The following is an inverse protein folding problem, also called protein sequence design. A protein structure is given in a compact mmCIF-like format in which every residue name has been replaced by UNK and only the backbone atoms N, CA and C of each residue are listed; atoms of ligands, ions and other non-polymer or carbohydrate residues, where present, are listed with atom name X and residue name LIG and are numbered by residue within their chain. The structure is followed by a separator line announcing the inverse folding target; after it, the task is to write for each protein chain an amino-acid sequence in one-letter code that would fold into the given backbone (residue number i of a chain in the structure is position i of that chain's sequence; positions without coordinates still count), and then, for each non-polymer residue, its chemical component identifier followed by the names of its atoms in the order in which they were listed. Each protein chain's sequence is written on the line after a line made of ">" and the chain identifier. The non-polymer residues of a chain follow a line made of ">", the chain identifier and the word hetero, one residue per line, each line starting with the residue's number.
data_IF_696729044163
#
_entry.id   IF_696729044163
#
_cell.length_a   1.000
_cell.length_b   1.000
_cell.length_c   1.000
_cell.angle_alpha   90.00
_cell.angle_beta   90.00
_cell.angle_gamma   90.00
#
_symmetry.space_group_name_H-M   'P 1'
#
loop_
_entity.id
_entity.type
_entity.pdbx_description
1 polymer ?
#
# COMPACT_ATOMS: atom_id res chain seq x y z
N UNK A 1 -19.92 14.39 11.61
CA UNK A 1 -18.96 13.76 12.06
C UNK A 1 -17.99 14.55 13.21
N UNK A 2 -19.03 14.19 14.34
CA UNK A 2 -17.97 15.17 15.66
C UNK A 2 -18.11 14.12 16.52
N UNK A 3 -17.42 13.19 16.78
CA UNK A 3 -17.61 11.89 17.90
C UNK A 3 -15.80 12.03 18.29
N UNK A 4 -14.99 12.48 18.39
CA UNK A 4 -13.83 12.82 18.66
C UNK A 4 -12.85 14.00 17.73
N UNK A 5 -12.57 15.17 18.25
CA UNK A 5 -12.01 16.47 17.97
C UNK A 5 -10.80 16.21 17.21
N UNK A 6 -10.13 15.35 16.69
CA UNK A 6 -9.07 14.51 16.20
C UNK A 6 -8.75 15.42 15.05
N UNK A 7 -7.47 15.84 15.31
CA UNK A 7 -6.66 17.17 14.18
C UNK A 7 -6.02 16.04 13.18
N UNK A 8 -6.39 16.78 11.82
CA UNK A 8 -5.70 15.48 10.57
C UNK A 8 -4.20 15.47 10.93
N UNK A 9 -3.39 16.12 11.94
CA UNK A 9 -2.02 15.86 12.48
C UNK A 9 -1.82 14.64 13.22
N UNK A 10 -3.12 13.64 13.53
CA UNK A 10 -2.72 12.43 14.38
C UNK A 10 -3.41 11.50 13.26
N UNK A 11 -3.20 11.74 11.95
CA UNK A 11 -2.70 10.21 10.86
C UNK A 11 -1.44 10.33 10.11
N UNK A 12 -0.66 11.24 10.76
CA UNK A 12 0.94 11.18 9.81
C UNK A 12 1.00 12.13 8.66
N UNK A 13 0.24 13.30 8.82
CA UNK A 13 0.42 13.67 7.16
C UNK A 13 1.39 15.23 7.53
N UNK A 14 1.06 15.90 8.75
CA UNK A 14 2.00 16.95 8.99
C UNK A 14 2.93 16.43 10.00
N UNK A 15 2.92 15.92 10.86
CA UNK A 15 3.70 15.29 11.87
C UNK A 15 4.68 14.17 11.61
N UNK A 16 5.90 14.31 12.55
CA UNK A 16 7.24 13.04 12.34
C UNK A 16 8.03 13.54 11.43
N UNK A 17 8.61 12.27 10.97
CA UNK A 17 10.13 12.65 10.23
C UNK A 17 9.77 12.54 8.71
N UNK A 18 9.29 13.10 8.34
CA UNK A 18 8.06 13.29 7.06
C UNK A 18 9.55 13.69 6.16
N UNK A 19 10.43 14.16 6.09
CA UNK A 19 11.28 14.06 5.22
C UNK A 19 12.25 12.35 5.10
N UNK A 20 12.84 12.17 6.24
CA UNK A 20 13.52 10.46 5.86
C UNK A 20 12.26 9.77 5.86
N UNK A 21 10.81 9.91 6.10
CA UNK A 21 9.76 9.07 5.34
C UNK A 21 9.75 9.22 3.96
N UNK A 22 9.91 10.16 3.15
CA UNK A 22 9.58 10.37 1.89
C UNK A 22 11.34 10.07 1.37
N UNK A 23 12.39 9.91 2.28
CA UNK A 23 13.43 9.27 1.56
C UNK A 23 13.72 7.73 1.59
N UNK A 24 13.04 7.08 2.47
CA UNK A 24 13.08 5.69 2.84
C UNK A 24 12.16 4.83 1.81
N UNK A 25 10.74 5.88 1.40
CA UNK A 25 9.81 5.51 0.65
C UNK A 25 10.10 5.89 -0.58
N UNK A 26 10.66 6.72 -1.57
CA UNK A 26 11.34 6.80 -3.05
C UNK A 26 12.83 6.01 -3.04
N UNK A 27 13.41 5.12 -1.90
CA UNK A 27 14.25 3.87 -2.35
C UNK A 27 13.18 2.78 -2.27
N UNK A 28 12.55 2.47 -1.43
CA UNK A 28 11.56 1.33 -1.84
C UNK A 28 10.88 1.88 -2.83
N UNK A 29 10.26 2.53 -3.64
CA UNK A 29 9.52 3.31 -4.69
C UNK A 29 10.75 2.40 -6.15
N UNK A 30 11.88 3.11 -5.78
CA UNK A 30 12.52 2.97 -7.10
C UNK A 30 12.85 1.07 -7.56
N UNK A 31 12.81 0.53 -6.07
CA UNK A 31 13.18 -0.77 -6.05
C UNK A 31 11.80 -1.52 -6.94
N UNK A 32 10.52 -0.96 -6.38
CA UNK A 32 9.52 -1.49 -6.55
C UNK A 32 8.84 -1.03 -8.33
N UNK A 33 9.79 -0.10 -8.48
CA UNK A 33 9.72 0.19 -9.99
C UNK A 33 10.07 -0.38 -10.87
N UNK A 34 11.35 -0.91 -10.52
CA UNK A 34 12.69 -1.87 -10.93
C UNK A 34 11.82 -3.15 -11.34
N UNK A 35 11.59 -3.85 -10.02
CA UNK A 35 10.80 -5.10 -9.59
C UNK A 35 9.31 -5.59 -10.89
N UNK A 36 8.45 -4.52 -10.73
CA UNK A 36 7.52 -4.62 -11.26
C UNK A 36 7.12 -4.10 -12.61
N UNK A 37 8.33 -3.02 -13.31
CA UNK A 37 8.57 -2.25 -14.18
C UNK A 37 9.36 -2.84 -15.61
N UNK A 38 10.42 -2.04 -14.82
CA UNK A 38 11.65 -1.85 -15.90
C UNK A 38 12.11 -3.43 -15.76
N UNK A 39 12.59 -4.41 -15.07
CA UNK A 39 12.63 -5.50 -15.08
C UNK A 39 11.90 -6.28 -16.21
N UNK A 40 10.83 -6.28 -16.25
CA UNK A 40 9.68 -6.76 -17.55
C UNK A 40 10.23 -6.29 -18.68
N UNK A 41 10.32 -5.07 -18.50
CA UNK A 41 10.41 -4.15 -20.08
C UNK A 41 11.99 -4.78 -20.96
N UNK A 42 12.99 -4.54 -19.99
CA UNK A 42 14.04 -5.36 -20.08
C UNK A 42 13.93 -6.74 -21.21
N UNK A 43 12.96 -7.71 -20.22
CA UNK A 43 12.53 -8.74 -20.63
C UNK A 43 11.86 -8.89 -21.87
N UNK A 44 11.47 -7.54 -22.77
CA UNK A 44 10.70 -7.60 -23.84
C UNK A 44 9.29 -6.97 -22.94
N UNK A 45 8.75 -6.75 -22.37
CA UNK A 45 7.46 -6.46 -22.62
C UNK A 45 7.18 -5.07 -23.14
N UNK A 46 5.90 -4.65 -23.26
CA UNK A 46 5.94 -2.96 -23.82
C UNK A 46 5.27 -2.28 -22.79
N UNK A 47 5.70 -1.12 -22.58
CA UNK A 47 4.79 -0.14 -22.17
C UNK A 47 3.40 0.15 -22.71
N UNK A 48 2.42 0.62 -21.44
CA UNK A 48 1.15 1.08 -21.72
C UNK A 48 0.99 2.41 -22.46
N UNK A 49 0.12 2.89 -23.37
CA UNK A 49 0.24 4.00 -23.96
C UNK A 49 0.71 5.36 -22.95
N UNK A 50 1.38 6.42 -23.35
CA UNK A 50 1.98 7.53 -23.00
C UNK A 50 0.40 7.61 -21.95
N UNK A 51 -0.68 8.43 -22.90
CA UNK A 51 -2.02 8.83 -22.12
C UNK A 51 -2.00 7.92 -21.11
N UNK A 52 -2.21 6.86 -21.00
CA UNK A 52 -2.82 5.92 -20.03
C UNK A 52 -1.91 6.48 -18.46
N UNK A 53 -0.64 6.42 -18.68
CA UNK A 53 0.35 6.70 -17.51
C UNK A 53 -0.17 7.78 -16.87
N UNK A 54 -0.39 9.01 -17.03
CA UNK A 54 -1.40 10.33 -16.52
C UNK A 54 -2.37 9.97 -15.66
N UNK A 55 -2.97 9.19 -16.38
CA UNK A 55 -4.48 8.67 -15.61
C UNK A 55 -4.36 7.50 -14.90
N UNK A 56 -3.51 6.73 -15.01
CA UNK A 56 -3.22 5.14 -14.30
C UNK A 56 -2.35 5.85 -12.77
N UNK A 57 -0.83 7.10 -13.17
CA UNK A 57 -0.54 7.25 -12.21
C UNK A 57 -1.54 8.37 -10.81
N UNK A 58 -2.41 9.29 -11.53
CA UNK A 58 -3.39 9.98 -10.89
C UNK A 58 -4.72 8.69 -9.79
N UNK A 59 -4.64 7.96 -10.39
CA UNK A 59 -5.40 6.91 -10.09
C UNK A 59 -5.08 5.77 -9.09
N UNK A 60 -3.89 5.50 -9.45
CA UNK A 60 -3.04 4.83 -8.16
C UNK A 60 -2.65 5.65 -6.93
N UNK A 61 -2.52 6.59 -7.85
CA UNK A 61 -2.00 8.41 -5.90
C UNK A 61 -3.25 8.14 -5.47
N UNK A 62 -4.52 8.21 -5.73
CA UNK A 62 -5.54 8.51 -4.88
C UNK A 62 -5.78 7.13 -4.09
N UNK A 63 -5.48 6.14 -4.70
CA UNK A 63 -5.66 4.83 -4.28
C UNK A 63 -4.88 4.68 -2.99
N UNK A 64 -3.36 4.52 -2.95
CA UNK A 64 -2.34 4.82 -1.76
C UNK A 64 -2.71 5.58 -0.95
N UNK A 65 -3.45 6.53 -1.19
CA UNK A 65 -3.63 8.01 -0.88
C UNK A 65 -4.34 7.70 0.65
N UNK A 66 -5.81 7.12 -0.12
CA UNK A 66 -7.16 6.42 0.84
C UNK A 66 -6.46 5.36 1.20
N UNK A 67 -5.77 4.12 1.09
CA UNK A 67 -5.74 2.97 1.85
C UNK A 67 -4.40 3.38 3.03
N UNK A 68 -3.45 4.01 2.49
CA UNK A 68 -2.80 4.36 3.49
C UNK A 68 -3.41 4.94 5.03
N UNK A 69 -3.99 6.46 4.25
CA UNK A 69 -4.51 6.93 5.32
C UNK A 69 -5.98 6.60 5.87
N UNK A 70 -6.79 5.00 5.76
CA UNK A 70 -7.84 4.50 6.25
C UNK A 70 -6.59 3.51 7.83
N UNK A 71 -5.66 2.68 7.00
CA UNK A 71 -5.13 1.76 7.31
C UNK A 71 -3.95 2.33 8.15
N UNK A 72 -3.02 3.10 8.14
CA UNK A 72 -1.87 3.68 8.52
C UNK A 72 -2.29 4.65 9.76
N UNK A 73 -3.02 5.44 8.74
CA UNK A 73 -3.51 7.35 9.41
C UNK A 73 -4.42 6.35 10.64
N UNK A 74 -5.73 5.85 10.64
CA UNK A 74 -6.53 5.78 11.41
C UNK A 74 -6.72 4.31 11.85
N UNK A 75 -6.69 3.44 11.30
CA UNK A 75 -6.88 1.98 12.05
C UNK A 75 -5.90 1.94 12.85
N UNK A 76 -4.55 1.97 12.28
CA UNK A 76 -3.66 1.50 12.76
C UNK A 76 -3.08 2.22 14.05
N UNK A 77 -3.28 3.63 14.39
CA UNK A 77 -2.92 4.53 15.20
C UNK A 77 -3.94 4.28 16.22
N UNK A 78 -5.52 3.71 16.36
CA UNK A 78 -6.02 3.77 17.28
C UNK A 78 -5.80 1.93 17.76
N UNK A 79 -5.62 0.83 16.85
CA UNK A 79 -4.99 0.21 17.49
C UNK A 79 -3.92 0.21 18.64
N UNK A 80 -2.92 1.08 18.15
CA UNK A 80 -1.52 1.41 18.54
C UNK A 80 -1.32 1.81 19.94
N UNK A 81 -2.95 2.30 19.84
CA UNK A 81 -3.32 2.87 21.54
C UNK A 81 -4.03 1.71 22.51
N UNK A 82 -4.43 0.77 21.95
CA UNK A 82 -5.32 -0.19 22.56
C UNK A 82 -4.45 -1.24 22.89
N UNK A 83 -2.92 -1.47 22.61
CA UNK A 83 -2.13 -2.65 22.85
C UNK A 83 -0.51 -2.01 22.37
N UNK A 84 -0.75 -2.75 23.35
CA UNK A 84 1.33 -2.48 23.70
C UNK A 84 2.65 -3.27 22.84
N UNK A 85 1.52 -4.24 22.32
CA UNK A 85 2.24 -4.57 21.42
C UNK A 85 2.27 -4.46 19.75
N UNK A 86 2.92 -3.57 19.65
CA UNK A 86 2.79 -2.85 17.98
C UNK A 86 3.20 -4.37 17.05
N UNK A 87 3.62 -5.02 16.81
CA UNK A 87 4.07 -6.54 16.28
C UNK A 87 2.75 -6.99 16.36
N UNK A 88 1.83 -7.34 17.11
CA UNK A 88 0.80 -7.59 17.09
C UNK A 88 -0.43 -6.95 16.24
N UNK A 89 -0.36 -5.37 16.36
CA UNK A 89 -0.93 -4.24 15.80
C UNK A 89 -0.82 -4.91 14.28
N UNK A 90 0.37 -4.92 13.72
CA UNK A 90 0.49 -5.26 12.66
C UNK A 90 0.07 -6.45 11.84
N UNK A 91 -0.05 -7.39 12.74
CA UNK A 91 -0.35 -8.73 11.82
C UNK A 91 -2.22 -8.17 11.42
N UNK A 92 -2.27 -8.07 12.84
CA UNK A 92 -4.08 -7.71 12.77
C UNK A 92 -4.06 -6.94 11.67
N UNK A 93 -3.58 -5.52 11.98
CA UNK A 93 -3.81 -5.01 10.66
C UNK A 93 -3.69 -5.43 8.86
N UNK A 94 -2.91 -6.33 9.11
CA UNK A 94 -2.41 -6.77 7.63
C UNK A 94 -2.99 -8.24 7.37
N UNK A 95 -3.98 -8.54 8.35
CA UNK A 95 -4.81 -9.23 7.98
C UNK A 95 -5.86 -9.13 7.32
N UNK A 96 -6.55 -7.37 8.19
CA UNK A 96 -7.64 -6.68 7.76
C UNK A 96 -7.13 -5.97 6.34
N UNK A 97 -6.23 -5.38 6.03
CA UNK A 97 -6.10 -5.23 4.84
C UNK A 97 -6.14 -6.38 3.83
N UNK A 98 -5.59 -7.49 3.82
CA UNK A 98 -5.97 -8.63 2.92
C UNK A 98 -7.00 -8.78 2.45
N UNK A 99 -7.79 -8.81 3.78
CA UNK A 99 -9.08 -9.63 3.55
C UNK A 99 -10.10 -8.30 2.86
N UNK A 100 -10.11 -6.94 3.03
CA UNK A 100 -10.79 -6.29 2.37
C UNK A 100 -10.49 -6.25 0.36
N UNK A 101 -9.07 -6.94 0.15
CA UNK A 101 -9.48 -6.58 -1.51
C UNK A 101 -9.93 -8.19 -1.61
N UNK A 102 -10.48 -8.73 -0.44
CA UNK A 102 -11.26 -10.12 -1.20
C UNK A 102 -12.50 -10.00 -1.94
N UNK A 103 -13.56 -9.16 -1.25
CA UNK A 103 -15.09 -8.77 -2.49
C UNK A 103 -14.53 -8.10 -3.88
N UNK A 104 -13.76 -7.35 -3.93
CA UNK A 104 -13.31 -6.34 -5.14
C UNK A 104 -12.75 -7.50 -6.08
N UNK A 105 -11.73 -8.29 -5.67
CA UNK A 105 -11.01 -9.15 -6.48
C UNK A 105 -11.70 -10.17 -6.88
N UNK A 106 -12.79 -11.14 -6.04
CA UNK A 106 -13.71 -11.98 -6.06
C UNK A 106 -14.68 -11.74 -7.71
N UNK A 107 -15.17 -10.39 -7.55
CA UNK A 107 -15.96 -9.80 -8.20
C UNK A 107 -15.85 -9.45 -9.36
N UNK A 108 -14.23 -8.82 -9.59
CA UNK A 108 -13.60 -8.28 -10.60
C UNK A 108 -12.85 -9.44 -11.66
N UNK A 109 -12.71 -9.88 -10.89
CA UNK A 109 -12.06 -11.18 -12.00
C UNK A 109 -12.73 -12.50 -12.05
N UNK A 110 -14.14 -12.73 -11.46
CA UNK A 110 -14.90 -13.83 -11.62
C UNK A 110 -14.68 -15.21 -10.25
N UNK A 111 -13.54 -14.51 -9.04
CA UNK A 111 -13.02 -15.79 -8.22
C UNK A 111 -13.99 -16.24 -7.37
N UNK A 112 -13.37 -17.71 -7.23
CA UNK A 112 -14.38 -17.80 -6.03
C UNK A 112 -13.59 -18.22 -4.44
N UNK A 113 -13.78 -18.12 -3.81
CA UNK A 113 -12.72 -18.25 -2.53
C UNK A 113 -11.81 -19.26 -2.34
N UNK A 114 -11.63 -20.61 -2.86
CA UNK A 114 -10.79 -21.05 -3.34
C UNK A 114 -9.99 -20.74 -4.14
N UNK A 115 -9.99 -19.88 -5.35
CA UNK A 115 -9.24 -19.27 -5.75
C UNK A 115 -8.26 -18.77 -5.67
N UNK A 116 -8.84 -17.10 -4.49
CA UNK A 116 -8.36 -16.43 -3.75
C UNK A 116 -7.68 -17.11 -2.68
N UNK A 117 -7.51 -18.02 -2.24
CA UNK A 117 -7.01 -18.23 -1.07
C UNK A 117 -5.93 -19.49 -1.45
N UNK A 118 -6.57 -20.75 -2.22
CA UNK A 118 -5.37 -22.12 -2.11
C UNK A 118 -4.69 -21.27 -3.61
N UNK A 119 -5.09 -21.22 -4.80
CA UNK A 119 -4.45 -21.55 -6.27
C UNK A 119 -4.25 -19.86 -6.25
N UNK A 120 -4.09 -18.65 -5.37
CA UNK A 120 -3.34 -17.22 -5.50
C UNK A 120 -2.75 -17.46 -4.21
N UNK A 121 -2.20 -18.37 -2.77
CA UNK A 121 -1.53 -17.90 -1.96
C UNK A 121 -0.43 -17.14 -2.34
N UNK A 122 0.34 -16.57 -3.32
CA UNK A 122 1.23 -16.02 -3.34
C UNK A 122 1.33 -14.37 -3.11
N UNK A 123 0.11 -14.22 -3.94
CA UNK A 123 -0.68 -12.97 -4.10
C UNK A 123 -0.79 -12.57 -2.53
N UNK A 124 -1.38 -13.37 -1.67
CA UNK A 124 -1.92 -13.03 -0.41
C UNK A 124 -0.61 -12.66 0.60
N UNK A 125 0.27 -13.15 0.29
CA UNK A 125 1.56 -13.25 0.57
C UNK A 125 2.28 -12.20 0.26
N UNK A 126 2.12 -11.98 -0.45
CA UNK A 126 2.87 -10.37 -1.42
C UNK A 126 2.27 -9.40 -0.51
N UNK A 127 0.85 -9.33 -0.51
CA UNK A 127 0.12 -7.94 -0.30
C UNK A 127 0.11 -8.02 1.45
N UNK A 128 0.38 -9.07 2.30
CA UNK A 128 0.77 -9.26 3.70
C UNK A 128 1.73 -8.67 4.07
N UNK A 129 3.30 -8.83 3.30
CA UNK A 129 4.68 -8.85 3.01
C UNK A 129 3.89 -7.54 3.20
N UNK A 130 3.95 -6.49 1.94
CA UNK A 130 4.44 -5.12 1.37
C UNK A 130 3.38 -4.28 2.74
N UNK A 131 1.66 -4.71 3.08
CA UNK A 131 1.41 -4.36 4.37
C UNK A 131 2.26 -3.78 5.46
N UNK A 132 3.30 -5.23 5.96
CA UNK A 132 4.03 -5.22 7.22
C UNK A 132 5.36 -4.66 6.94
N UNK A 133 6.07 -4.25 5.67
CA UNK A 133 6.80 -3.28 5.54
C UNK A 133 6.36 -1.66 5.65
N UNK A 134 5.60 -1.39 4.74
CA UNK A 134 4.89 -0.29 4.70
C UNK A 134 4.59 0.10 6.20
N UNK A 135 3.85 -0.59 7.34
CA UNK A 135 3.66 0.00 8.57
C UNK A 135 4.57 -0.27 9.12
N UNK A 136 6.03 -1.00 9.26
CA UNK A 136 7.29 -0.74 9.48
C UNK A 136 7.63 1.28 9.70
N UNK A 137 7.93 1.19 8.19
CA UNK A 137 8.25 2.64 7.64
C UNK A 137 7.15 3.67 8.53
N UNK A 138 6.04 3.25 8.83
CA UNK A 138 5.33 4.08 9.12
C UNK A 138 5.48 4.51 10.78
N UNK A 139 5.59 3.30 11.27
CA UNK A 139 6.19 3.15 12.93
C UNK A 139 7.19 3.83 12.94
N UNK A 140 8.50 3.90 12.51
CA UNK A 140 9.63 3.87 12.51
C UNK A 140 9.79 5.80 11.87
N UNK A 141 9.20 6.46 11.41
CA UNK A 141 9.02 7.67 10.72
C UNK A 141 7.85 8.76 11.47
N UNK A 142 6.54 8.08 11.83
CA UNK A 142 5.32 8.50 12.38
C UNK A 142 4.80 9.59 11.16
N UNK A 143 5.06 8.82 10.38
CA UNK A 143 4.45 9.71 8.55
C UNK A 143 3.98 8.76 7.37
N UNK A 144 2.98 9.17 6.88
CA UNK A 144 2.32 8.52 5.90
C UNK A 144 3.14 8.63 4.59
N UNK A 145 3.88 9.50 4.35
CA UNK A 145 4.78 9.33 3.17
C UNK A 145 5.48 8.45 2.71
N UNK A 146 5.93 7.69 3.09
CA UNK A 146 7.35 6.30 3.43
C UNK A 146 6.25 5.06 2.78
N UNK A 147 4.97 5.12 2.90
CA UNK A 147 4.00 4.62 2.65
C UNK A 147 3.46 4.50 1.55
N UNK A 148 2.51 6.05 1.55
CA UNK A 148 1.76 5.82 -0.17
C UNK A 148 2.74 6.48 -1.23
N UNK A 149 4.30 7.10 -1.26
CA UNK A 149 5.23 6.90 -2.20
C UNK A 149 5.14 5.14 -2.86
N UNK A 150 5.62 4.71 -2.19
CA UNK A 150 6.03 3.12 -2.56
C UNK A 150 4.65 2.38 -2.81
N UNK A 151 3.77 2.63 -1.93
CA UNK A 151 2.68 1.87 -2.78
C UNK A 151 2.16 2.34 -3.89
N UNK A 152 2.03 3.26 -3.98
CA UNK A 152 1.53 4.37 -5.18
C UNK A 152 2.31 3.63 -6.66
N UNK A 153 3.49 3.99 -6.15
CA UNK A 153 4.80 3.68 -7.65
C UNK A 153 3.94 2.12 -7.39
N UNK A 154 4.47 1.31 -6.34
CA UNK A 154 4.16 -0.69 -6.81
C UNK A 154 2.92 -0.59 -7.58
N UNK A 155 1.52 0.34 -7.21
CA UNK A 155 0.62 -0.45 -8.36
C UNK A 155 0.54 0.55 -9.52
N UNK A 156 1.39 1.94 -9.51
CA UNK A 156 1.93 2.25 -11.29
C UNK A 156 2.59 1.07 -11.87
N UNK A 157 4.11 1.05 -10.88
CA UNK A 157 4.83 -0.19 -11.93
C UNK A 157 4.39 -0.99 -12.57
N UNK A 158 3.42 -2.06 -11.73
CA UNK A 158 2.39 -3.32 -11.76
C UNK A 158 1.78 -2.91 -13.01
N UNK A 159 0.92 -1.77 -13.54
CA UNK A 159 0.04 -1.72 -14.32
C UNK A 159 0.68 -0.71 -15.63
N UNK A 160 2.02 -0.52 -16.00
CA UNK A 160 2.57 0.17 -17.12
C UNK A 160 2.91 -0.96 -17.73
N UNK A 161 3.10 -1.92 -17.81
CA UNK A 161 3.50 -3.34 -18.37
C UNK A 161 2.49 -3.60 -18.92
N UNK A 162 2.40 -3.94 -19.94
CA UNK A 162 1.64 -4.60 -21.30
C UNK A 162 2.28 -6.09 -21.33
N UNK A 163 1.45 -7.12 -20.62
CA UNK A 163 1.82 -8.91 -20.33
C UNK A 163 0.84 -9.48 -21.69
#
# INVERSE_FOLDING_TARGET
>A
MKVRKEKLSSIGLYNGQWKKSCIIGLILAAILFFTNCLSNIIGGASFVAGKDILRLSFYYLTVAFCEEAVFRGYIGTRLYGMSSNKYLVIIVTGILFVVMHFPYRMVAYGMTISDLTIHNVGWIVDLFVTHTVLSIIYMKTNSLYGSIIPHWMSNLAYNLVMR
#
